data_IF_266319359781
#
_entry.id   IF_266319359781
#
_cell.length_a   1.000
_cell.length_b   1.000
_cell.length_c   1.000
_cell.angle_alpha   90.00
_cell.angle_beta   90.00
_cell.angle_gamma   90.00
#
_symmetry.space_group_name_H-M   'P 1'
#
loop_
_entity.id
_entity.type
_entity.pdbx_description
1 polymer ?
#
# COMPACT_ATOMS: atom_id res chain seq x y z
N UNK A 1 11.34 -4.78 19.81
CA UNK A 1 10.93 -5.66 18.76
C UNK A 1 10.38 -4.40 17.05
N UNK A 2 10.49 -4.88 16.63
CA UNK A 2 10.03 -4.06 15.29
C UNK A 2 8.55 -3.65 15.56
N UNK A 3 7.35 -2.78 16.13
CA UNK A 3 6.42 -2.43 16.03
C UNK A 3 5.56 -2.19 14.43
N UNK A 4 5.96 -1.48 14.04
CA UNK A 4 5.99 -0.79 12.77
C UNK A 4 7.24 -0.63 11.69
N UNK A 5 6.76 -0.61 10.46
CA UNK A 5 7.85 -0.24 9.06
C UNK A 5 7.92 1.01 9.34
N UNK A 6 8.81 1.71 8.63
CA UNK A 6 9.47 3.45 8.86
C UNK A 6 8.55 3.73 7.45
N UNK A 7 8.87 2.87 6.80
CA UNK A 7 7.52 3.53 5.47
C UNK A 7 6.17 3.36 5.89
N UNK A 8 5.71 2.76 6.93
CA UNK A 8 4.25 3.52 7.64
C UNK A 8 4.05 4.65 8.86
N UNK A 9 5.20 4.69 9.17
CA UNK A 9 5.67 5.60 10.09
C UNK A 9 5.80 7.06 9.64
N UNK A 10 6.08 7.31 8.12
CA UNK A 10 6.09 8.41 7.64
C UNK A 10 4.68 8.62 6.73
N UNK A 11 3.83 7.30 5.83
CA UNK A 11 2.66 7.15 5.63
C UNK A 11 1.73 7.96 6.73
N UNK A 12 1.74 7.57 7.94
CA UNK A 12 1.00 8.18 9.32
C UNK A 12 1.28 9.29 9.40
N UNK A 13 2.49 10.16 9.24
CA UNK A 13 2.98 11.26 9.45
C UNK A 13 2.44 12.22 8.67
N UNK A 14 2.85 11.95 7.07
CA UNK A 14 1.84 12.80 6.00
C UNK A 14 0.59 12.77 6.17
N UNK A 15 -0.25 11.53 6.33
CA UNK A 15 -2.04 11.65 6.31
C UNK A 15 -2.23 12.53 7.26
N UNK A 16 -1.40 12.15 8.35
CA UNK A 16 -1.70 12.81 9.69
C UNK A 16 -1.54 14.53 9.71
N UNK A 17 -0.51 15.14 9.31
CA UNK A 17 -0.29 16.69 8.32
C UNK A 17 -1.45 16.95 7.63
N UNK A 18 -1.58 16.05 6.69
CA UNK A 18 -2.95 16.34 5.86
C UNK A 18 -4.20 16.54 6.55
N UNK A 19 -4.36 15.58 7.53
CA UNK A 19 -5.23 16.08 7.97
C UNK A 19 -5.74 17.62 8.87
N UNK A 20 -4.21 17.40 9.80
CA UNK A 20 -4.12 18.65 10.09
C UNK A 20 -4.57 19.84 9.67
N UNK A 21 -4.27 19.75 8.21
CA UNK A 21 -4.39 21.12 6.97
C UNK A 21 -5.61 21.30 7.04
N UNK A 22 -6.51 20.34 7.08
CA UNK A 22 -7.86 20.42 6.37
C UNK A 22 -8.68 20.76 7.29
N UNK A 23 -7.99 20.24 8.88
CA UNK A 23 -8.79 21.04 9.82
C UNK A 23 -8.82 22.21 10.15
N UNK A 24 -7.19 23.33 9.60
CA UNK A 24 -7.11 24.23 9.76
C UNK A 24 -8.16 25.00 8.40
N UNK A 25 -7.94 24.58 7.54
CA UNK A 25 -9.00 25.28 6.42
C UNK A 25 -10.62 25.34 6.78
N UNK A 26 -10.76 24.06 7.52
CA UNK A 26 -12.33 23.99 8.27
C UNK A 26 -12.92 25.02 9.05
N UNK A 27 -11.58 25.26 9.52
CA UNK A 27 -11.88 26.33 10.88
C UNK A 27 -11.52 27.68 9.97
N UNK A 28 -11.04 28.03 9.20
CA UNK A 28 -10.60 29.55 8.49
C UNK A 28 -11.43 29.90 7.43
N UNK A 29 -12.16 28.75 6.85
CA UNK A 29 -12.87 29.43 5.93
C UNK A 29 -14.13 29.83 6.53
N UNK A 30 -14.84 28.95 7.36
CA UNK A 30 -16.18 29.93 8.22
C UNK A 30 -15.59 31.07 9.01
N UNK A 31 -14.62 31.62 9.28
CA UNK A 31 -14.19 32.56 9.51
C UNK A 31 -13.87 33.73 8.84
N UNK A 32 -13.46 33.38 7.81
CA UNK A 32 -13.71 34.18 6.43
C UNK A 32 -14.87 34.42 6.23
N UNK A 33 -15.73 34.08 6.04
CA UNK A 33 -17.49 33.85 5.40
C UNK A 33 -17.91 34.98 6.62
N UNK A 34 -17.60 34.83 7.54
CA UNK A 34 -17.63 35.89 9.36
C UNK A 34 -17.51 37.17 8.93
N UNK A 35 -15.94 37.08 8.83
CA UNK A 35 -15.22 38.09 7.95
C UNK A 35 -15.92 38.94 7.06
N UNK A 36 -16.37 39.01 5.91
CA UNK A 36 -17.06 38.80 4.70
C UNK A 36 -18.67 39.77 4.87
N UNK A 37 -19.14 38.92 5.87
CA UNK A 37 -20.60 39.26 6.78
C UNK A 37 -20.05 40.52 7.09
N UNK A 38 -19.21 40.38 8.14
CA UNK A 38 -19.18 41.73 9.32
C UNK A 38 -18.68 42.81 8.83
N UNK A 39 -17.76 42.65 7.03
CA UNK A 39 -17.54 43.93 6.09
C UNK A 39 -19.06 44.25 5.81
N UNK A 40 -19.65 43.86 5.08
CA UNK A 40 -21.24 44.16 4.59
C UNK A 40 -21.85 44.78 5.27
N UNK A 41 -22.40 44.57 6.02
CA UNK A 41 -22.59 45.04 7.50
C UNK A 41 -22.20 46.34 7.97
N UNK A 42 -21.13 46.72 7.47
CA UNK A 42 -20.24 48.45 7.42
C UNK A 42 -20.00 47.88 8.92
N UNK A 43 -19.62 46.52 9.92
CA UNK A 43 -18.88 46.65 11.23
C UNK A 43 -17.41 46.27 11.12
N UNK A 44 -17.06 46.53 10.12
CA UNK A 44 -15.39 46.25 9.79
C UNK A 44 -15.16 47.11 8.45
N UNK A 45 -14.25 47.80 8.07
CA UNK A 45 -14.15 48.26 7.43
C UNK A 45 -12.81 48.03 5.49
N UNK A 46 -12.12 46.81 5.93
CA UNK A 46 -11.77 46.11 5.45
C UNK A 46 -11.37 44.38 5.88
N UNK A 47 -11.39 43.44 4.81
CA UNK A 47 -10.67 42.21 5.08
C UNK A 47 -9.28 41.97 5.55
N UNK A 48 -8.71 41.01 6.15
CA UNK A 48 -7.67 40.77 6.69
C UNK A 48 -6.59 40.88 5.79
N UNK A 49 -5.53 41.30 5.71
CA UNK A 49 -4.45 40.92 4.20
C UNK A 49 -4.03 39.84 4.34
N UNK A 50 -4.25 39.24 2.69
CA UNK A 50 -3.62 37.43 3.05
C UNK A 50 -1.99 37.45 2.89
N UNK A 51 -1.85 36.61 3.62
CA UNK A 51 -0.46 36.33 4.45
C UNK A 51 0.59 35.82 2.78
N UNK A 52 0.22 35.35 1.76
CA UNK A 52 0.95 34.99 0.72
C UNK A 52 0.69 36.07 -0.59
N UNK A 53 -0.75 35.79 -0.43
CA UNK A 53 -1.44 36.86 -2.13
C UNK A 53 -1.17 38.07 -1.65
N UNK A 54 -0.72 38.75 -2.55
CA UNK A 54 -1.17 40.71 -2.82
C UNK A 54 -1.50 41.11 -3.03
N UNK A 55 -2.45 42.30 -3.02
CA UNK A 55 -3.27 43.55 -3.92
C UNK A 55 -4.77 43.15 -2.76
N UNK A 56 -5.68 44.00 -3.21
CA UNK A 56 -6.78 44.00 -2.45
C UNK A 56 -7.62 43.06 -3.00
N UNK A 57 -8.55 42.09 -1.71
CA UNK A 57 -9.31 40.98 -1.91
C UNK A 57 -10.13 41.17 -3.02
N UNK A 58 -10.32 40.36 -3.91
CA UNK A 58 -11.82 40.52 -4.44
C UNK A 58 -12.49 39.46 -3.66
N UNK A 59 -13.86 40.44 -2.97
CA UNK A 59 -14.55 39.74 -2.14
C UNK A 59 -15.58 38.77 -3.05
N UNK A 60 -16.07 39.15 -4.09
CA UNK A 60 -17.11 38.10 -4.57
C UNK A 60 -16.37 37.22 -5.26
N UNK A 61 -15.05 37.23 -5.55
CA UNK A 61 -14.50 35.80 -5.39
C UNK A 61 -14.12 35.17 -4.69
N UNK A 62 -14.07 35.52 -3.56
CA UNK A 62 -13.35 35.19 -2.06
C UNK A 62 -14.85 34.25 -1.91
N UNK A 63 -16.60 35.08 -1.88
CA UNK A 63 -17.12 34.13 -2.04
C UNK A 63 -17.92 32.89 -2.79
N UNK A 64 -17.27 32.64 -3.80
CA UNK A 64 -16.98 32.10 -5.26
C UNK A 64 -16.71 30.69 -4.97
N UNK A 65 -15.33 31.12 -3.89
CA UNK A 65 -14.24 29.85 -3.18
C UNK A 65 -14.65 29.54 -2.08
N UNK A 66 -15.15 30.38 -1.08
CA UNK A 66 -15.49 29.65 -0.18
C UNK A 66 -17.08 28.95 -0.40
N UNK A 67 -17.82 28.77 -1.60
CA UNK A 67 -18.97 28.12 -1.20
C UNK A 67 -18.15 26.09 -1.79
N UNK A 68 -17.49 26.54 -2.68
CA UNK A 68 -16.66 25.08 -2.77
C UNK A 68 -15.41 24.46 -2.31
N UNK A 69 -14.68 25.45 -1.34
CA UNK A 69 -13.45 25.02 -0.58
C UNK A 69 -13.60 23.23 -0.18
N UNK A 70 -15.26 22.96 0.80
CA UNK A 70 -15.43 21.38 1.20
C UNK A 70 -14.92 20.33 -0.07
N UNK A 71 -14.89 20.67 -1.30
CA UNK A 71 -14.81 20.06 -2.47
C UNK A 71 -13.44 19.71 -2.76
N UNK A 72 -13.63 21.18 -3.30
CA UNK A 72 -11.93 20.96 -3.54
C UNK A 72 -10.93 20.36 -2.46
N UNK A 73 -11.34 20.83 -1.10
CA UNK A 73 -9.96 20.18 0.19
C UNK A 73 -10.28 18.94 0.28
N UNK A 74 -11.34 18.22 -0.05
CA UNK A 74 -12.14 16.86 -0.41
C UNK A 74 -11.07 16.09 -1.72
N UNK A 75 -10.82 16.54 -2.63
CA UNK A 75 -10.01 16.25 -3.67
C UNK A 75 -8.88 16.20 -3.37
N UNK A 76 -8.56 17.30 -3.00
CA UNK A 76 -6.05 17.23 -2.92
C UNK A 76 -6.84 16.55 -1.68
N UNK A 77 -7.32 16.13 -0.59
CA UNK A 77 -7.06 15.05 0.86
C UNK A 77 -7.23 14.17 0.17
N UNK A 78 -7.90 13.32 -0.74
CA UNK A 78 -7.87 12.12 -1.40
C UNK A 78 -6.75 12.04 -2.12
N UNK A 79 -6.32 12.62 -3.29
CA UNK A 79 -5.24 12.22 -4.04
C UNK A 79 -3.96 11.99 -3.42
N UNK A 80 -3.70 13.28 -2.38
CA UNK A 80 -2.84 12.81 -1.34
C UNK A 80 -2.71 11.63 -0.65
N UNK A 81 -3.90 11.19 -0.28
CA UNK A 81 -3.64 10.01 0.73
C UNK A 81 -3.31 8.89 -0.57
N UNK A 82 -4.49 8.67 -1.71
CA UNK A 82 -4.02 7.35 -1.89
C UNK A 82 -2.06 7.75 -2.56
N UNK A 83 -1.78 8.64 -2.86
CA UNK A 83 -0.54 9.23 -2.90
C UNK A 83 0.60 8.42 -2.17
N UNK A 84 0.38 8.87 -1.49
CA UNK A 84 1.31 8.70 0.00
C UNK A 84 1.01 6.96 0.25
N UNK A 85 -0.40 6.29 0.07
CA UNK A 85 -0.41 4.87 0.47
C UNK A 85 0.61 4.38 -1.02
N UNK A 86 0.77 4.85 -1.97
CA UNK A 86 1.68 4.36 -3.33
C UNK A 86 2.81 4.05 -2.95
N UNK A 87 3.25 5.65 -1.95
CA UNK A 87 4.59 5.45 -1.57
C UNK A 87 4.68 4.48 -0.97
N UNK A 88 3.98 4.71 -0.03
CA UNK A 88 4.36 3.46 1.39
C UNK A 88 4.58 2.30 0.59
N UNK A 89 3.65 2.04 -0.17
CA UNK A 89 4.07 0.27 -0.17
C UNK A 89 5.21 0.25 -1.19
N UNK A 90 5.88 0.84 -2.15
CA UNK A 90 6.81 0.79 -2.47
C UNK A 90 8.23 0.75 -1.47
N UNK A 91 7.90 1.55 -0.87
CA UNK A 91 9.17 2.08 0.08
C UNK A 91 9.32 1.24 1.72
N UNK A 92 8.19 0.41 1.52
CA UNK A 92 8.22 -1.30 2.30
C UNK A 92 8.52 -1.92 1.65
N UNK A 93 8.67 -2.28 0.37
CA UNK A 93 9.04 -3.18 -0.41
C UNK A 93 10.96 -2.95 -0.54
N UNK A 94 11.30 -1.74 -0.46
CA UNK A 94 12.21 -1.69 -0.44
C UNK A 94 12.91 -1.27 1.13
N UNK A 95 12.28 -1.17 2.06
CA UNK A 95 12.62 -1.50 3.16
C UNK A 95 12.85 -2.90 4.16
N UNK A 96 12.15 -3.84 2.79
CA UNK A 96 12.23 -5.23 3.53
C UNK A 96 13.78 -5.92 2.74
N UNK A 97 14.16 -5.51 1.02
CA UNK A 97 15.19 -5.45 0.69
C UNK A 97 16.11 -4.95 1.20
N UNK A 98 16.32 -3.73 1.89
CA UNK A 98 17.16 -3.29 2.55
C UNK A 98 17.83 -4.37 3.75
N UNK A 99 16.66 -4.51 4.72
CA UNK A 99 16.79 -4.97 5.96
C UNK A 99 17.42 -6.54 5.57
N UNK A 100 17.05 -7.42 4.74
CA UNK A 100 18.32 -8.12 4.16
C UNK A 100 19.37 -7.92 3.51
N UNK A 101 20.14 -6.99 4.06
CA UNK A 101 21.23 -6.58 3.73
C UNK A 101 21.33 -6.24 1.87
N UNK A 102 20.41 -5.69 1.07
CA UNK A 102 20.39 -4.96 -0.33
C UNK A 102 19.88 -6.01 -1.23
N UNK A 103 19.47 -5.58 -2.18
CA UNK A 103 19.44 -6.39 -3.48
C UNK A 103 20.11 -7.94 -3.90
N UNK A 104 21.43 -7.39 -4.18
CA UNK A 104 21.89 -8.75 -4.51
C UNK A 104 22.82 -9.61 -3.51
N UNK A 105 22.91 -8.50 -2.45
CA UNK A 105 23.05 -9.79 -0.82
C UNK A 105 21.62 -10.81 -0.49
N UNK A 106 20.52 -10.07 -0.40
CA UNK A 106 19.30 -10.83 -0.65
C UNK A 106 19.02 -12.14 -1.87
N UNK A 107 19.60 -11.53 -3.04
CA UNK A 107 19.13 -12.74 -4.26
C UNK A 107 20.32 -13.36 -3.96
N UNK A 108 21.40 -13.41 -3.85
CA UNK A 108 22.61 -14.29 -3.63
C UNK A 108 21.93 -15.19 -2.57
N UNK A 109 22.01 -15.06 -1.80
CA UNK A 109 20.87 -15.21 -0.11
C UNK A 109 19.93 -16.31 -0.64
N UNK A 110 18.95 -15.82 -1.34
CA UNK A 110 17.58 -16.67 -2.05
C UNK A 110 18.64 -18.09 -2.94
N UNK A 111 19.18 -17.79 -3.88
CA UNK A 111 19.48 -18.32 -4.94
C UNK A 111 21.16 -19.61 -4.14
N UNK A 112 21.38 -19.14 -2.79
CA UNK A 112 22.30 -20.22 -2.49
C UNK A 112 21.50 -20.85 -2.14
N UNK A 113 20.08 -20.69 -1.06
CA UNK A 113 19.13 -21.78 -0.32
C UNK A 113 18.74 -22.19 -1.79
N UNK A 114 17.93 -21.75 -2.83
CA UNK A 114 17.60 -22.69 -3.85
C UNK A 114 18.53 -23.73 -4.04
N UNK A 115 19.84 -23.70 -4.73
CA UNK A 115 20.88 -24.63 -5.06
C UNK A 115 20.90 -25.47 -3.77
N UNK A 116 21.42 -24.80 -2.49
CA UNK A 116 21.50 -26.14 -1.47
C UNK A 116 20.52 -27.03 -1.54
N UNK A 117 19.26 -26.69 -2.05
CA UNK A 117 17.67 -27.81 -2.12
C UNK A 117 17.55 -28.66 -3.19
N UNK A 118 18.37 -27.88 -4.19
CA UNK A 118 18.38 -28.95 -5.56
C UNK A 118 19.24 -29.89 -5.46
N UNK A 119 20.35 -30.30 -5.14
CA UNK A 119 21.19 -31.08 -4.59
C UNK A 119 21.15 -32.31 -3.63
N UNK A 120 20.10 -32.15 -2.86
CA UNK A 120 19.28 -33.29 -2.10
C UNK A 120 19.44 -34.53 -3.16
N UNK A 121 20.02 -35.18 -3.19
CA UNK A 121 20.36 -36.54 -4.11
C UNK A 121 20.84 -37.89 -3.10
N UNK A 122 21.21 -37.76 -2.02
CA UNK A 122 21.51 -38.63 -1.46
C UNK A 122 20.60 -39.79 -0.44
N UNK A 123 19.40 -38.74 -0.11
CA UNK A 123 18.67 -39.48 0.92
C UNK A 123 17.40 -40.38 -0.06
N UNK A 124 17.62 -41.67 -0.10
CA UNK A 124 16.79 -42.33 -0.95
C UNK A 124 15.33 -42.75 -0.20
N UNK A 125 15.05 -42.03 0.61
CA UNK A 125 13.37 -42.29 1.37
C UNK A 125 12.82 -40.82 0.48
N UNK A 126 13.99 -40.06 0.48
CA UNK A 126 13.37 -38.45 -0.22
C UNK A 126 13.29 -38.81 -1.77
N UNK A 127 14.25 -39.72 -2.36
CA UNK A 127 13.98 -40.35 -3.96
C UNK A 127 12.98 -41.26 -4.08
N UNK A 128 12.65 -42.22 -3.56
CA UNK A 128 11.43 -43.06 -3.55
C UNK A 128 9.85 -41.88 -3.71
N UNK A 129 9.64 -41.45 -2.44
CA UNK A 129 8.29 -40.65 -2.44
C UNK A 129 8.76 -39.60 -3.72
N UNK A 130 9.72 -38.90 -3.76
CA UNK A 130 9.47 -37.91 -4.92
C UNK A 130 9.04 -38.25 -6.36
N UNK A 131 9.71 -39.85 -6.58
CA UNK A 131 9.26 -40.73 -7.86
C UNK A 131 7.91 -41.04 -8.04
N UNK A 132 7.38 -41.48 -6.88
CA UNK A 132 5.79 -41.71 -6.55
C UNK A 132 4.73 -40.20 -7.18
N UNK A 133 5.55 -39.16 -6.65
CA UNK A 133 4.82 -38.00 -7.62
C UNK A 133 5.29 -37.56 -8.63
N UNK A 134 6.18 -37.88 -9.42
CA UNK A 134 6.48 -37.71 -11.01
C UNK A 134 5.93 -38.35 -12.07
N UNK A 135 4.65 -38.61 -11.45
CA UNK A 135 3.44 -39.15 -13.21
C UNK A 135 2.70 -38.12 -12.94
N UNK A 136 1.65 -38.18 -14.07
CA UNK A 136 0.39 -37.82 -14.01
C UNK A 136 -0.55 -37.56 -12.93
N UNK A 137 -1.03 -36.66 -12.58
CA UNK A 137 -2.44 -37.14 -11.73
C UNK A 137 -3.52 -38.25 -11.77
N UNK A 138 -3.72 -39.09 -11.43
CA UNK A 138 -4.74 -39.87 -11.16
C UNK A 138 -5.72 -39.75 -10.21
N UNK A 139 -7.12 -39.51 -10.53
CA UNK A 139 -7.79 -39.13 -9.19
C UNK A 139 -8.53 -40.72 -8.45
N UNK A 140 -7.86 -41.41 -8.95
CA UNK A 140 -8.31 -42.61 -7.92
C UNK A 140 -7.03 -43.08 -7.20
N UNK A 141 -5.68 -42.40 -7.08
CA UNK A 141 -4.76 -42.40 -6.06
C UNK A 141 -4.38 -40.78 -5.53
N UNK A 142 -5.27 -40.45 -5.17
CA UNK A 142 -5.63 -39.27 -4.31
C UNK A 142 -4.35 -39.49 -2.79
N UNK A 143 -5.57 -40.00 -2.08
CA UNK A 143 -5.05 -41.29 -0.85
C UNK A 143 -3.26 -41.26 -1.27
N UNK A 144 -2.85 -42.54 -2.04
CA UNK A 144 -1.37 -42.41 -2.28
C UNK A 144 -0.42 -41.40 -2.49
N UNK A 145 -1.46 -39.93 -3.04
CA UNK A 145 -0.14 -38.91 -3.42
C UNK A 145 0.08 -37.84 -1.80
N UNK A 146 -1.30 -38.02 -1.24
CA UNK A 146 -1.22 -37.09 -0.08
C UNK A 146 -0.37 -38.03 1.04
N UNK A 147 -0.12 -39.30 0.81
CA UNK A 147 0.79 -39.95 2.02
C UNK A 147 2.02 -39.59 1.54
N UNK A 148 2.67 -39.57 0.04
CA UNK A 148 3.80 -39.00 -0.72
C UNK A 148 4.44 -37.98 -0.39
N UNK A 149 3.50 -36.73 -0.41
CA UNK A 149 3.24 -35.46 -0.25
C UNK A 149 3.85 -35.16 1.33
N UNK A 150 2.75 -35.60 2.13
CA UNK A 150 3.35 -35.71 3.63
C UNK A 150 4.52 -36.14 4.15
N UNK A 151 4.96 -37.21 3.61
CA UNK A 151 6.24 -38.12 3.97
C UNK A 151 7.75 -36.55 3.60
N UNK A 152 7.56 -35.89 2.11
CA UNK A 152 7.83 -35.12 1.77
C UNK A 152 7.94 -33.65 2.69
N UNK A 153 6.86 -33.28 3.04
CA UNK A 153 6.67 -31.90 4.14
C UNK A 153 7.83 -31.34 4.80
N UNK A 154 8.31 -32.48 5.98
CA UNK A 154 8.75 -32.57 6.70
C UNK A 154 10.28 -32.70 6.77
N UNK A 155 10.97 -32.72 5.90
CA UNK A 155 12.24 -33.15 5.04
C UNK A 155 12.68 -31.91 4.14
N UNK A 156 14.05 -31.83 3.78
CA UNK A 156 14.72 -30.76 3.19
C UNK A 156 14.53 -31.02 1.58
N UNK A 157 13.04 -31.94 1.23
CA UNK A 157 12.58 -31.19 -0.12
C UNK A 157 12.09 -30.15 -0.15
N UNK A 158 11.66 -29.75 -1.14
CA UNK A 158 11.21 -28.49 -1.44
C UNK A 158 10.13 -28.54 -2.35
N UNK A 159 9.16 -28.32 -2.74
CA UNK A 159 8.13 -28.31 -3.68
C UNK A 159 8.20 -26.90 -4.26
N UNK A 160 7.80 -27.85 -5.84
CA UNK A 160 7.73 -26.34 -7.11
C UNK A 160 7.27 -24.90 -7.05
N UNK A 161 6.19 -25.11 -5.65
CA UNK A 161 5.93 -23.61 -5.25
C UNK A 161 7.10 -23.44 -4.53
N UNK A 162 8.07 -23.57 -3.40
CA UNK A 162 8.93 -23.03 -2.71
C UNK A 162 10.07 -22.88 -3.42
N UNK A 163 10.32 -23.97 -4.77
CA UNK A 163 11.65 -23.49 -5.45
C UNK A 163 11.17 -22.61 -6.57
N UNK A 164 10.12 -22.13 -6.77
CA UNK A 164 9.71 -20.68 -7.92
C UNK A 164 9.71 -19.59 -7.10
N UNK A 165 9.39 -19.50 -5.28
CA UNK A 165 9.61 -18.72 -4.55
C UNK A 165 10.89 -17.49 -4.88
N UNK A 166 12.03 -18.20 -5.43
CA UNK A 166 13.12 -17.32 -5.33
C UNK A 166 12.96 -16.48 -6.81
N UNK A 167 12.29 -17.49 -7.69
CA UNK A 167 12.17 -16.05 -8.98
C UNK A 167 10.91 -15.40 -8.73
N UNK A 168 10.45 -15.51 -7.40
CA UNK A 168 9.02 -14.54 -7.31
C UNK A 168 9.89 -13.17 -6.69
N UNK A 169 10.59 -13.32 -5.84
CA UNK A 169 11.38 -12.73 -5.36
C UNK A 169 12.62 -11.87 -6.31
N UNK A 170 12.98 -12.19 -6.83
CA UNK A 170 13.41 -12.07 -7.81
C UNK A 170 13.19 -10.66 -8.65
N UNK A 171 12.12 -11.08 -9.27
CA UNK A 171 11.32 -10.06 -10.06
C UNK A 171 10.51 -8.92 -9.30
N UNK A 172 10.11 -9.47 -8.08
CA UNK A 172 9.61 -7.92 -7.44
C UNK A 172 10.76 -7.62 -6.64
N UNK A 173 11.50 -7.11 -6.53
CA UNK A 173 12.77 -6.61 -6.10
C UNK A 173 13.21 -5.92 -7.74
N UNK A 174 13.27 -6.60 -8.72
CA UNK A 174 13.39 -6.03 -10.02
C UNK A 174 12.38 -5.02 -10.38
N UNK A 175 11.16 -5.05 -10.42
CA UNK A 175 9.77 -4.12 -10.59
C UNK A 175 9.23 -3.39 -9.76
N UNK A 176 9.34 -3.56 -8.45
CA UNK A 176 8.73 -2.85 -7.56
C UNK A 176 8.70 -1.09 -7.64
N UNK A 177 9.80 -0.76 -8.05
CA UNK A 177 9.76 0.78 -8.52
C UNK A 177 8.40 1.77 -9.43
N UNK A 178 8.34 0.38 -10.13
CA UNK A 178 7.69 0.97 -11.56
C UNK A 178 6.33 0.10 -11.08
N UNK A 179 5.98 -0.32 -9.89
CA UNK A 179 4.58 -0.92 -9.53
C UNK A 179 3.42 -0.24 -9.73
N UNK A 180 2.45 -0.63 -10.20
CA UNK A 180 1.30 0.05 -10.72
C UNK A 180 0.19 0.24 -9.32
N UNK A 181 -0.54 1.29 -9.44
CA UNK A 181 -1.75 1.37 -8.33
C UNK A 181 -2.81 0.20 -8.48
N UNK A 182 -2.93 -0.85 -9.33
CA UNK A 182 -3.79 -1.66 -9.67
C UNK A 182 -2.93 -2.93 -9.44
N UNK A 183 -1.94 -3.12 -8.79
CA UNK A 183 -0.78 -4.17 -8.73
C UNK A 183 -0.52 -4.34 -7.25
N UNK A 184 -0.90 -3.60 -6.57
CA UNK A 184 -0.63 -3.36 -5.30
C UNK A 184 -1.58 -4.25 -4.18
N UNK A 185 -2.62 -4.93 -4.66
CA UNK A 185 -3.44 -5.69 -3.86
C UNK A 185 -3.02 -6.83 -4.45
N UNK A 186 -2.43 -7.38 -5.28
CA UNK A 186 -2.29 -8.82 -5.89
C UNK A 186 -0.53 -8.82 -5.17
N UNK A 187 0.31 -8.00 -5.05
CA UNK A 187 1.53 -8.04 -4.57
C UNK A 187 0.74 -8.70 -2.86
N UNK A 188 0.48 -7.37 -2.47
CA UNK A 188 0.15 -7.79 -1.01
C UNK A 188 -0.29 -9.08 -0.30
N UNK A 189 -1.39 -9.69 -1.55
CA UNK A 189 -2.07 -10.72 -1.43
C UNK A 189 -0.32 -12.09 -1.59
N UNK A 190 -0.29 -12.05 -2.93
CA UNK A 190 0.42 -13.28 -3.48
C UNK A 190 2.34 -13.34 -2.58
N UNK A 191 2.63 -11.75 -2.61
CA UNK A 191 3.68 -11.82 -2.23
C UNK A 191 4.10 -11.47 -0.71
N UNK A 192 2.89 -10.59 -0.14
CA UNK A 192 2.86 -10.63 1.56
C UNK A 192 2.17 -11.74 2.37
N UNK A 193 1.37 -12.70 2.04
CA UNK A 193 0.17 -13.50 2.21
C UNK A 193 -0.94 -12.60 2.95
N UNK A 194 -1.23 -11.00 2.37
CA UNK A 194 -1.97 -10.41 2.96
C UNK A 194 -3.43 -11.17 2.46
N UNK A 195 -4.71 -11.09 3.70
CA UNK A 195 -5.92 -11.27 3.52
C UNK A 195 -6.88 -10.26 2.98
N UNK A 196 -6.65 -10.41 1.62
CA UNK A 196 -7.76 -9.16 0.99
C UNK A 196 -8.55 -9.13 0.61
N UNK A 197 -10.22 -9.21 1.33
CA UNK A 197 -11.45 -9.50 0.79
C UNK A 197 -11.99 -9.16 -0.44
N UNK A 198 -12.63 -9.37 -1.12
CA UNK A 198 -13.15 -9.25 -2.50
C UNK A 198 -14.06 -7.92 -2.27
N UNK A 199 -14.49 -7.56 -1.10
CA UNK A 199 -14.82 -6.49 -0.97
C UNK A 199 -13.53 -5.11 -0.67
N UNK A 200 -12.86 -5.41 -0.01
CA UNK A 200 -11.51 -4.82 0.16
C UNK A 200 -10.79 -4.31 -1.01
N UNK A 201 -11.00 -5.12 -2.41
CA UNK A 201 -10.67 -5.29 -3.41
C UNK A 201 -11.14 -4.43 -4.72
N UNK A 202 -12.71 -4.02 -4.47
CA UNK A 202 -13.78 -3.45 -4.99
C UNK A 202 -13.73 -2.01 -4.74
N UNK A 203 -13.40 -1.72 -3.24
CA UNK A 203 -13.11 -0.37 -2.80
C UNK A 203 -11.90 0.20 -3.44
N UNK A 204 -10.76 -1.06 -2.37
CA UNK A 204 -9.69 -0.44 -3.41
C UNK A 204 -9.70 0.31 -5.07
N UNK A 205 -10.29 -0.99 -5.85
CA UNK A 205 -10.27 -0.91 -7.12
C UNK A 205 -11.00 1.04 -7.53
N UNK A 206 -12.47 0.54 -7.02
CA UNK A 206 -12.99 2.32 -6.64
C UNK A 206 -12.64 3.60 -6.92
N UNK A 207 -11.90 3.39 -5.82
CA UNK A 207 -10.09 4.55 -5.15
C UNK A 207 -9.88 4.81 -6.27
N UNK A 208 -8.96 3.81 -6.99
CA UNK A 208 -7.69 3.98 -7.68
C UNK A 208 -8.44 4.32 -9.02
N UNK A 209 -9.27 4.20 -9.56
CA UNK A 209 -10.40 4.53 -10.77
C UNK A 209 -10.70 6.14 -10.89
N UNK A 210 -11.11 6.64 -9.21
CA UNK A 210 -11.50 7.97 -8.92
C UNK A 210 -10.27 8.43 -9.06
N UNK A 211 -8.88 8.04 -8.38
CA UNK A 211 -7.89 8.86 -8.03
C UNK A 211 -7.57 9.25 -10.12
N UNK A 212 -7.41 8.48 -10.40
CA UNK A 212 -7.15 8.46 -12.03
C UNK A 212 -7.87 9.48 -12.95
N UNK A 213 -9.16 9.38 -12.95
CA UNK A 213 -10.52 10.49 -13.22
C UNK A 213 -10.13 11.61 -12.98
N UNK A 214 -9.74 11.48 -11.35
CA UNK A 214 -9.16 13.16 -10.94
C UNK A 214 -8.04 13.58 -11.60
N UNK A 215 -6.87 12.71 -11.45
CA UNK A 215 -5.84 13.12 -12.28
C UNK A 215 -5.70 13.13 -13.50
N UNK A 216 -6.61 12.71 -13.95
CA UNK A 216 -7.06 13.45 -15.40
C UNK A 216 -8.22 14.43 -15.65
N UNK A 217 -8.16 15.26 -14.52
CA UNK A 217 -9.06 16.36 -14.92
C UNK A 217 -10.50 15.90 -14.90
N UNK A 218 -11.40 14.75 -14.90
CA UNK A 218 -12.28 13.90 -15.99
C UNK A 218 -13.40 14.40 -13.92
N UNK A 219 -12.90 14.72 -13.56
CA UNK A 219 -13.73 14.76 -11.94
C UNK A 219 -12.96 15.74 -11.30
N UNK A 220 -14.19 16.89 -11.45
CA UNK A 220 -13.66 18.31 -10.59
C UNK A 220 -13.43 18.41 -8.83
N UNK A 221 -14.86 17.41 -8.21
CA UNK A 221 -15.24 17.43 -6.83
C UNK A 221 -14.97 16.10 -6.11
N UNK A 222 -14.74 15.95 -5.18
CA UNK A 222 -14.83 14.60 -4.10
C UNK A 222 -15.93 15.18 -3.02
N UNK A 223 -16.84 15.20 -2.61
CA UNK A 223 -17.08 15.65 -1.32
C UNK A 223 -16.24 15.04 -0.25
N UNK A 224 -15.95 16.04 0.88
CA UNK A 224 -15.01 16.15 1.89
C UNK A 224 -15.30 14.85 2.83
N UNK A 225 -16.45 14.20 2.98
CA UNK A 225 -16.91 13.13 3.94
C UNK A 225 -16.20 12.04 3.09
N UNK A 226 -16.93 11.80 1.38
CA UNK A 226 -16.27 10.49 1.24
C UNK A 226 -14.35 10.65 0.92
N UNK A 227 -14.08 11.79 0.75
CA UNK A 227 -12.54 11.63 0.78
C UNK A 227 -11.79 11.21 2.44
N UNK A 228 -12.63 11.77 3.46
CA UNK A 228 -12.21 10.74 4.96
C UNK A 228 -12.47 9.35 5.21
N UNK A 229 -13.78 9.06 4.43
CA UNK A 229 -14.00 7.39 4.36
C UNK A 229 -12.72 7.08 3.74
N UNK A 230 -12.69 7.34 2.65
CA UNK A 230 -11.46 6.88 1.94
C UNK A 230 -9.87 6.70 2.41
N UNK A 231 -9.57 8.38 3.46
CA UNK A 231 -8.46 8.26 4.05
C UNK A 231 -8.33 6.78 4.80
N UNK A 232 -9.61 6.58 6.31
CA UNK A 232 -9.82 5.64 7.02
C UNK A 232 -9.10 4.44 6.16
N UNK A 233 -10.61 3.87 5.25
CA UNK A 233 -9.91 2.81 4.46
C UNK A 233 -8.19 2.12 3.60
N UNK A 234 -7.90 3.75 2.69
CA UNK A 234 -6.60 3.36 2.62
C UNK A 234 -5.13 3.10 3.80
N UNK A 235 -5.68 4.31 5.21
CA UNK A 235 -4.70 3.98 6.36
C UNK A 235 -4.61 2.25 7.02
N UNK A 236 -6.08 2.24 6.66
CA UNK A 236 -6.73 0.77 7.55
C UNK A 236 -6.09 -1.02 6.79
N UNK A 237 -6.22 -0.56 5.25
CA UNK A 237 -5.26 -1.39 4.09
C UNK A 237 -3.77 -1.32 4.61
N UNK A 238 -3.55 -0.12 4.68
CA UNK A 238 -1.95 0.08 4.95
C UNK A 238 -1.35 -0.31 6.27
N UNK A 239 -2.15 0.00 7.33
CA UNK A 239 -1.47 -1.10 8.64
C UNK A 239 -1.84 -2.61 9.16
N UNK A 240 -2.61 -3.19 7.54
CA UNK A 240 -2.80 -4.85 7.80
C UNK A 240 -1.89 -4.98 6.98
N UNK A 241 -1.36 -4.49 6.45
CA UNK A 241 -0.20 -4.85 5.30
C UNK A 241 1.20 -4.99 6.10
N UNK A 242 1.27 -3.63 6.80
CA UNK A 242 2.46 -3.23 7.57
C UNK A 242 2.81 -4.23 8.66
N UNK A 243 1.30 -5.02 9.38
CA UNK A 243 1.54 -5.71 10.45
C UNK A 243 2.14 -7.33 9.70
N UNK A 244 0.90 -7.37 8.51
CA UNK A 244 1.66 -8.84 8.21
C UNK A 244 3.16 -8.47 7.74
N UNK A 245 3.86 -7.67 7.28
CA UNK A 245 5.09 -7.71 6.63
C UNK A 245 5.89 -7.75 7.85
N UNK A 246 5.56 -6.68 8.50
CA UNK A 246 6.53 -6.71 10.19
C UNK A 246 6.51 -8.24 11.03
N UNK A 247 5.65 -8.62 11.01
CA UNK A 247 5.25 -10.38 11.69
C UNK A 247 6.58 -10.96 10.52
N UNK A 248 6.50 -10.92 9.15
CA UNK A 248 7.19 -12.30 8.29
C UNK A 248 8.28 -11.96 7.53
N UNK A 249 8.51 -10.87 7.49
CA UNK A 249 9.89 -10.70 6.46
C UNK A 249 10.45 -9.84 7.39
N UNK A 250 10.44 -8.82 8.74
CA UNK A 250 11.70 -7.82 9.48
C UNK A 250 12.01 -9.61 9.86
N UNK A 251 12.52 -10.61 9.63
CA UNK A 251 12.88 -11.46 10.86
C UNK A 251 14.60 -11.64 9.95
N UNK A 252 15.69 -11.95 10.77
CA UNK A 252 17.12 -12.05 10.38
C UNK A 252 17.09 -13.53 10.01
N UNK A 253 17.29 -14.08 8.27
CA UNK A 253 17.69 -15.24 8.06
C UNK A 253 18.99 -15.43 7.84
N UNK A 254 19.29 -14.25 7.16
CA UNK A 254 21.07 -14.28 6.85
C UNK A 254 22.16 -13.07 7.72
N UNK A 255 22.73 -13.92 8.37
CA UNK A 255 24.33 -13.19 9.04
C UNK A 255 25.69 -13.59 8.29
#
# INVERSE_FOLDING_TARGET
MISNSKAFEVLKGQTQSTLDFAVLCCQAVPALKGYIKALEHGSVDKLPDADYFKGEPNIEQLKGFSSKYKKNLGKLLFINTFSYFESYFKDLISEIENFHGGKEAFRDAALKKQKKHMNIHSDQQLILNSNKLREYKKQTHLLKYTKHISALEHTDFRFPSEMLSTFGLIELFKNYSDLKASEIPHVAEYAFGVEISSMELEVYSKYRDLRNKIAHGKISEVEFKEAIEMNYFMRTLALKIDKQVVRNFFLIEFV
#
